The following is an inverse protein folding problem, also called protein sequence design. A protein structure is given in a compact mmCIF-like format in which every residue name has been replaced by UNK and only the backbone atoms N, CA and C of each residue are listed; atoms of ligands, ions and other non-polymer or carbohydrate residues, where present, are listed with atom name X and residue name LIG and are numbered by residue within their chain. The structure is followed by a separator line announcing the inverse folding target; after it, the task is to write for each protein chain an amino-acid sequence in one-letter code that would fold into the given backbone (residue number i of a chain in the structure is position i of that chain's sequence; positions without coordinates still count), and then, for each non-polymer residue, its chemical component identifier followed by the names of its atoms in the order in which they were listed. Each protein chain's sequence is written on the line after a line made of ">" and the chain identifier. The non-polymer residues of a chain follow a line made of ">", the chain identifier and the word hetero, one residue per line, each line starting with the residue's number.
data_IF_227672322356
#
_entry.id   IF_227672322356
#
_cell.length_a   1.000
_cell.length_b   1.000
_cell.length_c   1.000
_cell.angle_alpha   90.00
_cell.angle_beta   90.00
_cell.angle_gamma   90.00
#
_symmetry.space_group_name_H-M   'P 1'
#
loop_
_entity.id
_entity.type
_entity.pdbx_description
1 polymer ?
#
# COMPACT_ATOMS: atom_id res chain seq x y z
N UNK A 1 25.08 -23.67 51.57
CA UNK A 1 24.34 -22.55 51.29
C UNK A 1 24.77 -21.42 49.76
N UNK A 2 25.25 -22.71 48.87
CA UNK A 2 26.21 -22.00 47.19
C UNK A 2 24.85 -21.77 46.64
N UNK A 3 23.48 -23.04 46.62
CA UNK A 3 22.75 -23.23 45.68
C UNK A 3 21.70 -22.25 45.99
N UNK A 4 21.36 -21.75 46.73
CA UNK A 4 20.42 -20.69 46.59
C UNK A 4 20.48 -19.14 46.03
N UNK A 5 21.75 -19.33 45.87
CA UNK A 5 22.51 -17.73 45.47
C UNK A 5 22.38 -17.62 44.01
N UNK A 6 22.74 -18.89 43.09
CA UNK A 6 22.85 -19.14 41.79
C UNK A 6 21.06 -18.99 41.43
N UNK A 7 20.14 -19.52 42.19
CA UNK A 7 18.84 -19.61 41.42
C UNK A 7 18.49 -18.14 41.71
N UNK A 8 18.51 -17.36 42.92
CA UNK A 8 18.06 -15.81 42.49
C UNK A 8 18.54 -15.02 41.88
N UNK A 9 20.58 -15.08 41.60
CA UNK A 9 20.74 -14.44 40.46
C UNK A 9 20.30 -15.00 38.71
N UNK A 10 20.34 -16.53 38.72
CA UNK A 10 19.15 -16.38 37.36
C UNK A 10 18.22 -15.87 37.00
N UNK A 11 17.37 -15.81 38.21
CA UNK A 11 15.82 -15.80 38.35
C UNK A 11 16.09 -14.01 38.20
N UNK A 12 16.67 -13.22 38.63
CA UNK A 12 16.88 -12.12 38.92
C UNK A 12 17.31 -11.31 37.15
N UNK A 13 18.74 -11.92 36.57
CA UNK A 13 18.73 -11.85 35.37
C UNK A 13 17.87 -12.23 34.19
N UNK A 14 17.16 -13.05 34.75
CA UNK A 14 16.21 -13.33 33.35
C UNK A 14 15.00 -12.40 33.63
N UNK A 15 14.31 -12.09 34.50
CA UNK A 15 13.75 -11.05 34.83
C UNK A 15 13.94 -9.56 34.19
N UNK A 16 15.41 -9.16 34.12
CA UNK A 16 15.73 -8.13 33.64
C UNK A 16 15.82 -8.16 32.54
N UNK A 17 16.25 -9.15 31.31
CA UNK A 17 15.83 -10.27 30.52
C UNK A 17 14.74 -9.43 29.68
N UNK A 18 13.53 -9.95 30.29
CA UNK A 18 12.14 -10.34 30.41
C UNK A 18 11.81 -8.60 29.81
N UNK A 19 12.34 -7.71 31.31
CA UNK A 19 12.13 -6.52 31.43
C UNK A 19 12.56 -5.41 29.71
N UNK A 20 14.05 -5.60 29.62
CA UNK A 20 14.51 -4.83 28.48
C UNK A 20 13.95 -5.56 27.23
N UNK A 21 13.29 -6.83 27.23
CA UNK A 21 13.04 -7.66 25.75
C UNK A 21 11.80 -6.57 25.58
N UNK A 22 10.71 -6.30 26.65
CA UNK A 22 9.44 -5.42 26.65
C UNK A 22 9.33 -3.82 26.94
N UNK A 23 10.46 -3.81 27.11
CA UNK A 23 11.15 -1.95 27.06
C UNK A 23 11.83 -1.45 26.27
N UNK A 24 11.69 -2.67 24.99
CA UNK A 24 12.78 -2.09 23.63
C UNK A 24 11.66 -1.38 23.19
N UNK A 25 11.87 -0.06 22.82
CA UNK A 25 11.04 0.52 21.98
C UNK A 25 11.31 -0.45 20.66
N UNK A 26 10.22 -0.97 20.15
CA UNK A 26 10.08 -1.98 19.04
C UNK A 26 10.10 -0.70 17.98
N UNK A 27 10.58 -0.30 17.00
CA UNK A 27 11.03 0.40 15.91
C UNK A 27 9.66 0.11 15.18
N UNK A 28 8.94 1.16 14.55
CA UNK A 28 7.61 1.27 14.40
C UNK A 28 7.55 0.31 12.95
N UNK A 29 6.98 -1.09 13.37
CA UNK A 29 6.80 -2.19 12.66
C UNK A 29 5.96 -1.80 10.91
N UNK A 30 6.66 -1.30 9.96
CA UNK A 30 5.91 -1.09 9.17
C UNK A 30 5.35 -2.29 8.42
N UNK A 31 3.90 -1.63 8.47
CA UNK A 31 3.15 -3.37 8.18
C UNK A 31 3.48 -3.63 6.82
N UNK A 32 4.00 -4.70 5.95
CA UNK A 32 4.58 -4.90 5.19
C UNK A 32 3.49 -4.61 4.01
N UNK A 33 3.64 -2.95 3.38
CA UNK A 33 2.64 -2.74 2.21
C UNK A 33 1.84 -4.33 1.53
N UNK A 34 1.10 -4.31 1.33
CA UNK A 34 0.04 -5.50 0.83
C UNK A 34 -0.37 -4.89 -0.24
N UNK A 35 -0.02 -3.95 -1.23
CA UNK A 35 -0.56 -3.40 -2.31
C UNK A 35 0.43 -3.66 -3.47
N UNK A 36 0.13 -4.31 -4.58
CA UNK A 36 1.17 -4.39 -5.63
C UNK A 36 1.43 -3.17 -6.38
N UNK A 37 0.35 -2.21 -6.65
CA UNK A 37 0.90 -1.07 -6.75
C UNK A 37 0.84 0.29 -5.33
N UNK A 38 1.41 1.05 -5.63
CA UNK A 38 1.04 1.83 -4.63
C UNK A 38 0.96 3.53 -5.70
N UNK A 39 0.24 4.41 -5.23
CA UNK A 39 0.10 5.89 -6.10
C UNK A 39 0.01 6.79 -5.21
N UNK A 40 -0.20 8.05 -5.46
CA UNK A 40 -0.45 9.13 -5.22
C UNK A 40 -1.28 10.30 -5.79
N UNK A 41 -2.02 10.90 -5.26
CA UNK A 41 -3.03 12.15 -5.85
C UNK A 41 -2.11 12.72 -6.39
N UNK A 42 -2.50 13.27 -7.35
CA UNK A 42 -2.21 14.59 -8.07
C UNK A 42 -2.63 15.21 -8.98
N UNK A 43 -2.52 16.24 -9.66
CA UNK A 43 -3.42 16.64 -10.54
C UNK A 43 -2.48 17.10 -12.23
N UNK A 44 -3.60 16.71 -13.46
CA UNK A 44 -3.31 16.63 -14.72
C UNK A 44 -4.00 17.63 -15.52
N UNK A 45 -3.75 19.17 -15.90
CA UNK A 45 -4.82 20.07 -16.51
C UNK A 45 -5.99 20.49 -15.64
N UNK A 46 -6.23 20.46 -14.71
CA UNK A 46 -7.68 20.53 -13.67
C UNK A 46 -8.20 19.51 -13.36
N UNK A 47 -7.54 18.10 -13.51
CA UNK A 47 -8.64 17.01 -13.70
C UNK A 47 -7.31 16.48 -12.52
N UNK A 48 -8.34 15.62 -11.70
CA UNK A 48 -7.64 14.08 -10.92
C UNK A 48 -6.75 13.28 -11.59
N UNK A 49 -5.70 13.21 -10.88
CA UNK A 49 -4.73 12.06 -11.56
C UNK A 49 -4.14 11.22 -10.65
N UNK A 50 -3.77 10.35 -11.20
CA UNK A 50 -2.93 9.31 -9.98
C UNK A 50 -1.32 9.19 -10.19
N UNK A 51 -0.46 9.41 -9.33
CA UNK A 51 1.04 9.26 -10.05
C UNK A 51 1.56 8.29 -9.48
N UNK A 52 2.41 7.19 -9.76
CA UNK A 52 2.49 5.72 -9.58
C UNK A 52 4.34 6.08 -9.66
N UNK A 53 4.86 6.01 -8.11
CA UNK A 53 6.26 6.48 -8.26
C UNK A 53 7.08 5.44 -8.84
N UNK A 54 8.29 5.66 -9.43
CA UNK A 54 9.23 5.01 -10.12
C UNK A 54 10.73 5.59 -10.74
N UNK A 55 11.29 4.86 -11.40
CA UNK A 55 12.15 5.84 -12.15
C UNK A 55 11.59 6.68 -12.92
N UNK A 56 10.80 5.96 -13.27
CA UNK A 56 9.76 6.96 -14.88
C UNK A 56 8.66 7.21 -14.30
N UNK A 57 7.53 7.99 -13.56
CA UNK A 57 6.39 8.36 -13.23
C UNK A 57 5.76 7.89 -13.99
N UNK A 58 4.35 6.96 -13.57
CA UNK A 58 3.47 6.84 -14.71
C UNK A 58 1.93 7.31 -13.98
N UNK A 59 1.84 8.22 -15.01
CA UNK A 59 0.33 9.16 -14.85
C UNK A 59 -1.11 8.58 -15.18
N UNK A 60 -1.39 8.08 -14.53
CA UNK A 60 -3.41 7.65 -15.02
C UNK A 60 -4.09 9.09 -14.41
N UNK A 61 -4.79 8.88 -15.79
CA UNK A 61 -5.74 10.09 -15.70
C UNK A 61 -7.03 9.11 -16.15
N UNK A 62 -6.85 7.89 -16.30
CA UNK A 62 -8.07 7.17 -17.10
C UNK A 62 -8.10 5.77 -16.17
N UNK A 63 -9.91 4.90 -16.91
CA UNK A 63 -9.47 3.14 -17.43
C UNK A 63 -8.22 2.80 -17.78
N UNK A 64 -8.13 3.37 -19.08
CA UNK A 64 -7.13 2.81 -19.94
C UNK A 64 -5.83 2.96 -19.67
N UNK A 65 -5.59 3.80 -18.80
CA UNK A 65 -4.31 4.21 -18.10
C UNK A 65 -3.98 2.79 -17.11
N UNK A 66 -4.96 2.45 -16.31
CA UNK A 66 -4.92 2.00 -15.21
C UNK A 66 -4.74 0.20 -15.81
N UNK A 67 -5.40 0.03 -17.01
CA UNK A 67 -5.52 -1.14 -17.60
C UNK A 67 -4.16 -1.51 -18.13
N UNK A 68 -3.83 -1.01 -18.61
CA UNK A 68 -2.29 -1.01 -19.22
C UNK A 68 -0.70 -0.65 -18.24
N UNK A 69 -1.47 -0.56 -16.79
CA UNK A 69 -0.52 -0.26 -15.47
C UNK A 69 0.12 -1.56 -15.71
N UNK A 70 -0.09 -2.66 -15.42
CA UNK A 70 0.56 -3.70 -14.83
C UNK A 70 1.93 -4.13 -15.68
N UNK A 71 1.44 -3.99 -16.89
CA UNK A 71 2.34 -4.42 -18.11
C UNK A 71 3.25 -3.23 -18.19
N UNK A 72 2.96 -2.02 -18.01
CA UNK A 72 4.35 -0.56 -18.02
C UNK A 72 4.68 -0.93 -16.89
N UNK A 73 4.40 -1.67 -15.77
CA UNK A 73 5.32 -1.60 -14.37
C UNK A 73 5.89 -2.91 -14.47
N UNK A 74 6.13 -3.86 -15.57
CA UNK A 74 6.20 -5.41 -15.92
C UNK A 74 5.99 -6.23 -14.71
N UNK A 75 5.05 -6.13 -14.04
CA UNK A 75 4.13 -6.84 -13.56
C UNK A 75 3.67 -8.06 -13.85
N UNK A 76 3.40 -9.33 -13.24
CA UNK A 76 3.36 -10.58 -13.91
C UNK A 76 1.72 -10.55 -13.91
N UNK A 77 1.52 -11.28 -15.28
CA UNK A 77 0.09 -10.71 -15.58
C UNK A 77 -0.79 -11.85 -14.86
N UNK A 78 -1.58 -11.50 -13.70
CA UNK A 78 -2.48 -11.59 -13.22
C UNK A 78 -4.32 -11.04 -12.89
N UNK A 79 -4.97 -11.68 -12.69
CA UNK A 79 -6.25 -11.37 -12.81
C UNK A 79 -6.81 -10.43 -11.92
N UNK A 80 -5.78 -9.94 -10.72
CA UNK A 80 -6.29 -9.03 -9.57
C UNK A 80 -5.15 -8.68 -9.08
N UNK A 81 -5.51 -7.36 -8.99
CA UNK A 81 -3.83 -6.28 -8.78
C UNK A 81 -4.71 -5.34 -7.61
N UNK A 82 -3.46 -5.20 -6.63
CA UNK A 82 -4.18 -4.25 -5.48
C UNK A 82 -3.64 -3.04 -5.35
N UNK A 83 -4.13 -1.66 -5.40
CA UNK A 83 -3.78 -0.18 -5.62
C UNK A 83 -3.95 0.43 -4.39
N UNK A 84 -2.85 0.42 -4.15
CA UNK A 84 -2.81 1.37 -2.35
C UNK A 84 -2.84 3.01 -2.70
N UNK A 85 -3.61 3.96 -2.36
CA UNK A 85 -3.20 5.33 -2.44
C UNK A 85 -2.72 5.64 -1.19
N UNK A 86 -1.54 6.01 -1.32
CA UNK A 86 -0.50 6.64 -0.58
C UNK A 86 -0.70 8.29 0.02
N UNK A 87 -1.08 8.37 0.88
CA UNK A 87 -0.72 9.73 1.75
C UNK A 87 -0.02 9.69 2.97
N UNK A 88 0.42 11.00 3.02
CA UNK A 88 1.43 11.13 4.61
C UNK A 88 1.31 11.96 5.31
N UNK A 89 1.94 12.54 6.61
CA UNK A 89 2.17 13.45 7.26
C UNK A 89 2.23 14.93 7.00
N UNK A 90 1.14 15.77 6.19
CA UNK A 90 1.44 16.65 5.59
C UNK A 90 1.08 17.03 4.04
N UNK A 91 0.23 15.60 3.34
CA UNK A 91 -0.05 15.09 2.19
C UNK A 91 -1.05 14.15 2.11
N UNK A 92 -2.60 14.46 2.77
CA UNK A 92 -3.78 14.11 3.32
C UNK A 92 -3.97 13.20 2.06
N UNK A 93 -4.63 12.21 1.98
CA UNK A 93 -5.50 11.50 0.25
C UNK A 93 -6.79 12.63 0.37
N UNK A 94 -6.80 13.64 -0.83
CA UNK A 94 -8.04 14.07 -0.97
C UNK A 94 -9.27 13.45 -0.92
N UNK A 95 -10.58 13.73 -0.32
CA UNK A 95 -11.52 13.03 -0.70
C UNK A 95 -11.90 13.39 -2.05
N UNK A 96 -11.60 13.86 -2.87
CA UNK A 96 -12.30 14.18 -3.87
C UNK A 96 -11.33 13.19 -4.90
N UNK A 97 -9.87 12.84 -4.87
CA UNK A 97 -8.90 12.43 -5.49
C UNK A 97 -9.44 10.22 -5.14
N UNK A 98 -9.80 10.55 -3.46
CA UNK A 98 -10.37 8.99 -3.54
C UNK A 98 -11.53 8.41 -3.82
N UNK A 99 -12.56 9.95 -4.59
CA UNK A 99 -13.81 9.34 -4.85
C UNK A 99 -13.43 9.18 -6.15
N UNK A 100 -13.22 9.72 -6.70
CA UNK A 100 -12.62 9.75 -8.31
C UNK A 100 -11.83 8.71 -8.91
N UNK A 101 -10.43 7.98 -8.10
CA UNK A 101 -9.68 6.81 -8.09
C UNK A 101 -10.89 5.44 -7.91
N UNK A 102 -11.49 5.82 -7.06
CA UNK A 102 -13.12 5.10 -6.38
C UNK A 102 -14.16 4.71 -7.36
N UNK A 103 -14.32 5.92 -7.95
CA UNK A 103 -15.69 5.70 -9.31
C UNK A 103 -15.59 5.99 -10.32
N UNK A 104 -14.60 6.88 -11.00
CA UNK A 104 -14.01 7.15 -12.14
C UNK A 104 -13.33 6.19 -12.91
N UNK A 105 -12.04 5.88 -11.95
CA UNK A 105 -11.01 4.83 -12.73
C UNK A 105 -11.13 3.54 -11.82
N UNK A 106 -11.30 2.80 -11.26
CA UNK A 106 -11.24 1.66 -10.88
C UNK A 106 -12.51 0.85 -11.12
N UNK A 107 -13.61 1.42 -10.23
CA UNK A 107 -14.94 0.76 -10.45
C UNK A 107 -15.05 0.68 -12.32
N UNK A 108 -15.47 2.10 -12.97
CA UNK A 108 -14.95 1.67 -14.17
C UNK A 108 -14.65 1.21 -15.24
N UNK A 109 -13.39 0.58 -14.47
CA UNK A 109 -12.57 -0.44 -15.25
C UNK A 109 -12.97 -1.76 -14.82
N UNK A 110 -13.26 -1.97 -13.84
CA UNK A 110 -13.53 -2.94 -13.60
C UNK A 110 -15.10 -3.88 -14.09
N UNK A 111 -16.01 -2.55 -14.01
CA UNK A 111 -17.46 -2.95 -14.55
C UNK A 111 -17.23 -3.12 -16.61
N UNK A 112 -16.30 -2.42 -16.46
CA UNK A 112 -15.70 -2.67 -18.30
C UNK A 112 -15.31 -4.42 -18.58
N UNK A 113 -14.86 -4.50 -17.74
CA UNK A 113 -14.06 -5.87 -17.93
C UNK A 113 -15.09 -6.94 -17.44
N UNK A 114 -15.85 -6.82 -17.01
CA UNK A 114 -16.96 -7.48 -16.46
C UNK A 114 -18.06 -7.85 -17.98
N UNK A 115 -17.63 -7.19 -18.88
CA UNK A 115 -18.25 -7.27 -20.20
C UNK A 115 -18.30 -8.08 -21.38
N UNK A 116 -18.70 -9.56 -21.93
CA UNK A 116 -18.34 -9.99 -22.65
C UNK A 116 -17.53 -9.71 -23.94
N UNK A 117 -17.41 -8.01 -24.92
CA UNK A 117 -16.84 -7.02 -25.14
C UNK A 117 -15.86 -6.48 -24.99
N UNK A 118 -14.94 -6.69 -24.48
CA UNK A 118 -14.20 -6.10 -23.61
C UNK A 118 -13.04 -6.77 -24.15
N UNK A 119 -12.12 -6.32 -24.87
CA UNK A 119 -10.68 -6.57 -25.40
C UNK A 119 -9.27 -5.97 -25.09
N UNK A 120 -9.57 -5.56 -23.51
CA UNK A 120 -8.47 -4.91 -22.56
C UNK A 120 -7.71 -6.34 -22.35
N UNK A 121 -6.82 -5.89 -21.63
CA UNK A 121 -6.48 -6.89 -20.10
C UNK A 121 -7.19 -6.98 -19.49
N UNK A 122 -7.12 -8.17 -18.90
CA UNK A 122 -8.34 -8.68 -17.96
C UNK A 122 -7.94 -8.65 -16.59
N UNK A 123 -7.59 -7.46 -16.17
CA UNK A 123 -7.33 -6.93 -14.77
C UNK A 123 -7.95 -6.46 -14.27
N UNK A 124 -8.52 -6.73 -12.96
CA UNK A 124 -9.66 -6.41 -12.02
C UNK A 124 -8.57 -5.62 -10.77
N UNK A 125 -9.12 -4.33 -10.39
CA UNK A 125 -8.16 -3.63 -9.61
C UNK A 125 -8.98 -3.46 -8.14
N UNK A 126 -8.55 -3.97 -6.78
CA UNK A 126 -8.93 -3.15 -5.54
C UNK A 126 -8.74 -2.18 -5.20
N UNK A 127 -8.91 -0.95 -4.58
CA UNK A 127 -8.72 0.20 -4.23
C UNK A 127 -8.84 -0.04 -2.50
N UNK A 128 -7.39 0.64 -1.48
CA UNK A 128 -7.49 1.34 -0.24
C UNK A 128 -6.61 2.36 -0.23
N UNK A 129 -6.66 3.15 0.26
CA UNK A 129 -5.96 4.15 0.91
C UNK A 129 -5.43 3.70 1.96
N UNK A 130 -3.81 4.04 2.28
CA UNK A 130 -3.06 3.64 2.79
C UNK A 130 -2.25 4.98 3.35
N UNK A 131 -1.90 5.13 4.63
CA UNK A 131 -0.86 6.25 5.80
C UNK A 131 0.21 5.41 5.44
N UNK A 132 1.15 6.27 4.81
CA UNK A 132 2.78 5.88 4.69
C UNK A 132 3.45 6.83 5.57
N UNK A 133 4.10 6.32 6.48
CA UNK A 133 4.49 6.86 7.73
C UNK A 133 6.03 6.96 7.03
N UNK A 134 6.80 8.13 6.67
CA UNK A 134 8.42 8.42 5.73
C UNK A 134 9.13 7.59 7.11
#
# INVERSE_FOLDING_TARGET
>A
MGIAMTDLFVSASAALMLVLAVLRPDPPVTTPLQADITAHCTETGGRPALVVPGDTPVILQGPADLAALPARLGLPPRLFYALALAGGPGHPIPASCLSWAATDLVRALNTQVARPDYAGPPAIFSLAPIAVDP
#
